data_IF_758087128073
#
_entry.id   IF_758087128073
#
_cell.length_a   1.000
_cell.length_b   1.000
_cell.length_c   1.000
_cell.angle_alpha   90.00
_cell.angle_beta   90.00
_cell.angle_gamma   90.00
#
_symmetry.space_group_name_H-M   'P 1'
#
loop_
_entity.id
_entity.type
_entity.pdbx_description
1 polymer ?
#
# COMPACT_ATOMS: atom_id res chain seq x y z
N UNK A 1 94.91 36.50 23.57
CA UNK A 1 95.07 36.37 24.50
C UNK A 1 94.09 36.34 25.60
N UNK A 2 93.00 35.45 25.62
CA UNK A 2 93.57 33.53 25.56
C UNK A 2 91.52 33.04 25.46
N UNK A 3 91.60 32.61 24.56
CA UNK A 3 90.47 31.46 24.19
C UNK A 3 90.61 30.62 25.44
N UNK A 4 89.33 30.71 25.92
CA UNK A 4 88.48 29.21 26.75
C UNK A 4 87.10 28.70 25.87
N UNK A 5 87.59 27.64 25.44
CA UNK A 5 86.51 26.94 24.96
C UNK A 5 86.05 25.92 26.00
N UNK A 6 84.30 25.80 25.88
CA UNK A 6 83.38 25.08 26.88
C UNK A 6 83.05 24.28 25.58
N UNK A 7 83.28 23.33 25.73
CA UNK A 7 82.52 22.06 24.92
C UNK A 7 81.35 21.87 25.62
N UNK A 8 80.24 21.95 24.56
CA UNK A 8 78.87 21.60 25.23
C UNK A 8 78.61 20.00 24.04
N UNK A 9 79.17 18.85 24.66
CA UNK A 9 78.26 17.75 23.58
C UNK A 9 77.13 17.95 23.43
N UNK A 10 77.03 17.65 21.84
CA UNK A 10 75.72 16.79 21.63
C UNK A 10 75.42 15.74 21.80
N UNK A 11 73.91 15.66 22.72
CA UNK A 11 73.62 14.27 22.47
C UNK A 11 73.05 14.24 21.17
N UNK A 12 73.05 13.55 19.99
CA UNK A 12 72.23 13.44 18.84
C UNK A 12 71.58 12.19 19.18
N UNK A 13 70.54 12.05 20.07
CA UNK A 13 69.48 10.96 19.43
C UNK A 13 69.39 11.05 18.46
N UNK A 14 69.64 9.51 17.35
CA UNK A 14 68.78 9.20 15.87
C UNK A 14 67.73 8.73 16.67
N UNK A 15 66.53 9.41 16.30
CA UNK A 15 65.21 8.25 15.84
C UNK A 15 65.10 8.11 14.41
N UNK A 16 64.97 6.66 14.30
CA UNK A 16 65.08 6.24 12.70
C UNK A 16 63.58 6.60 12.01
N UNK A 17 62.68 7.43 11.76
CA UNK A 17 61.59 6.83 10.37
C UNK A 17 60.66 7.18 10.85
N UNK A 18 59.54 7.73 9.58
CA UNK A 18 58.31 7.65 9.57
C UNK A 18 57.45 8.48 10.51
N UNK A 19 57.23 9.77 10.17
CA UNK A 19 56.17 10.22 11.01
C UNK A 19 55.59 11.23 9.76
N UNK A 20 54.42 10.91 9.21
CA UNK A 20 53.74 11.37 8.02
C UNK A 20 52.69 11.89 9.25
N UNK A 21 52.42 13.44 8.75
CA UNK A 21 51.45 13.56 9.84
C UNK A 21 50.22 13.43 9.50
N UNK A 22 49.80 12.22 10.29
CA UNK A 22 48.16 11.89 9.78
C UNK A 22 47.39 13.00 10.36
N UNK A 23 46.47 13.31 9.42
CA UNK A 23 45.49 14.50 10.14
C UNK A 23 44.15 13.89 11.23
N UNK A 24 43.69 14.60 11.89
CA UNK A 24 43.36 14.28 13.05
C UNK A 24 41.92 13.35 12.47
N UNK A 25 41.22 13.69 11.63
CA UNK A 25 40.20 12.78 10.47
C UNK A 25 40.47 11.52 10.40
N UNK A 26 41.84 11.28 9.82
CA UNK A 26 42.47 9.84 9.66
C UNK A 26 42.52 8.85 10.90
N UNK A 27 42.96 9.85 11.50
CA UNK A 27 43.20 9.30 12.89
C UNK A 27 41.36 8.60 13.49
N UNK A 28 40.65 9.04 13.53
CA UNK A 28 39.45 9.53 13.44
C UNK A 28 38.64 7.90 12.77
N UNK A 29 38.95 8.20 11.58
CA UNK A 29 38.68 7.14 10.50
C UNK A 29 39.54 6.00 10.51
N UNK A 30 40.43 6.22 11.22
CA UNK A 30 41.22 4.39 11.31
C UNK A 30 40.83 3.83 12.98
N UNK A 31 40.36 4.72 13.85
CA UNK A 31 39.55 4.49 15.20
C UNK A 31 38.11 3.86 14.90
N UNK A 32 37.54 4.54 13.85
CA UNK A 32 36.18 3.77 13.80
C UNK A 32 36.40 3.01 12.73
N UNK A 33 37.12 2.53 11.87
CA UNK A 33 37.42 0.84 11.88
C UNK A 33 37.53 -0.15 12.36
N UNK A 34 38.69 0.03 13.32
CA UNK A 34 38.79 -0.60 14.18
C UNK A 34 37.97 -0.90 15.33
N UNK A 35 37.03 0.23 15.75
CA UNK A 35 35.81 -0.32 16.25
C UNK A 35 34.44 -1.28 15.42
N UNK A 36 34.71 -0.93 13.91
CA UNK A 36 33.68 -1.92 13.13
C UNK A 36 34.09 -3.26 13.16
N UNK A 37 35.59 -3.58 13.63
CA UNK A 37 36.03 -4.67 13.42
C UNK A 37 35.86 -5.34 14.80
N UNK A 38 35.54 -4.83 16.11
CA UNK A 38 34.64 -5.65 17.04
C UNK A 38 33.48 -6.20 17.32
N UNK A 39 32.46 -5.37 16.35
CA UNK A 39 31.68 -5.10 15.80
C UNK A 39 31.09 -6.72 14.66
N UNK A 40 32.31 -6.93 14.16
CA UNK A 40 31.66 -8.00 12.91
C UNK A 40 32.25 -9.44 13.16
N UNK A 41 33.06 -9.46 13.87
CA UNK A 41 33.77 -11.10 14.45
C UNK A 41 34.37 -11.76 13.65
N UNK A 42 34.48 -11.24 12.55
CA UNK A 42 35.45 -12.02 11.28
C UNK A 42 36.70 -12.28 11.10
N UNK A 43 37.73 -11.67 12.22
CA UNK A 43 39.12 -11.38 12.17
C UNK A 43 39.40 -11.70 13.17
N UNK A 44 38.73 -10.92 14.76
CA UNK A 44 39.00 -10.76 16.03
C UNK A 44 37.67 -11.81 16.59
N UNK A 45 37.72 -11.74 18.21
CA UNK A 45 36.09 -11.98 18.66
C UNK A 45 35.52 -11.03 18.76
N UNK A 46 34.19 -11.35 18.74
CA UNK A 46 33.43 -10.27 18.66
C UNK A 46 33.08 -9.85 20.17
N UNK A 47 33.24 -8.52 20.16
CA UNK A 47 33.27 -7.52 21.78
C UNK A 47 32.67 -6.10 21.46
N UNK A 48 31.28 -6.12 21.21
CA UNK A 48 30.44 -5.32 20.98
C UNK A 48 30.62 -3.84 22.00
N UNK A 49 30.72 -4.14 22.94
CA UNK A 49 30.54 -3.59 24.27
C UNK A 49 31.94 -2.49 24.14
N UNK A 50 33.09 -3.39 23.72
CA UNK A 50 34.59 -2.59 23.16
C UNK A 50 34.13 -1.52 22.11
N UNK A 51 33.60 -2.06 21.31
CA UNK A 51 33.19 -1.62 20.15
C UNK A 51 32.29 -0.30 20.38
N UNK A 52 31.26 -0.43 21.09
CA UNK A 52 30.47 0.56 21.94
C UNK A 52 31.00 1.92 22.57
N UNK A 53 31.81 1.33 23.11
CA UNK A 53 32.91 2.60 24.02
C UNK A 53 33.60 3.13 23.10
N UNK A 54 34.02 2.98 22.11
CA UNK A 54 34.89 3.26 21.14
C UNK A 54 34.00 4.71 20.11
N UNK A 55 32.89 3.53 20.02
CA UNK A 55 32.02 4.67 19.42
C UNK A 55 31.69 6.45 20.00
N UNK A 56 31.31 5.78 21.24
CA UNK A 56 31.31 6.59 22.05
C UNK A 56 32.31 8.11 22.26
N UNK A 57 33.09 7.33 22.69
CA UNK A 57 34.56 8.22 22.40
C UNK A 57 34.83 9.71 21.02
N UNK A 58 34.37 8.67 19.74
CA UNK A 58 34.44 9.10 18.41
C UNK A 58 33.49 10.06 18.38
N UNK A 59 32.07 9.88 18.99
CA UNK A 59 30.77 10.82 19.14
C UNK A 59 31.34 11.77 19.75
N UNK A 60 31.47 11.86 21.20
CA UNK A 60 32.11 13.22 21.68
C UNK A 60 33.46 13.85 20.68
N UNK A 61 34.28 13.42 19.79
CA UNK A 61 34.96 13.72 18.95
C UNK A 61 34.45 14.57 17.61
N UNK A 62 32.67 14.45 17.78
CA UNK A 62 32.02 14.85 16.57
C UNK A 62 31.75 14.54 15.29
N UNK A 63 32.54 12.96 15.65
CA UNK A 63 32.62 12.33 14.32
C UNK A 63 31.32 11.27 13.53
N UNK A 64 30.73 11.75 12.81
CA UNK A 64 29.29 11.79 12.50
C UNK A 64 29.01 10.36 11.44
N UNK A 65 30.02 9.68 11.72
CA UNK A 65 29.93 8.15 11.01
C UNK A 65 29.43 7.10 12.43
N UNK A 66 29.98 7.55 13.72
CA UNK A 66 30.16 7.06 14.78
C UNK A 66 28.94 7.79 15.72
N UNK A 67 28.34 8.50 15.41
CA UNK A 67 26.71 9.04 16.27
C UNK A 67 26.34 8.13 15.39
N UNK A 68 25.19 8.30 13.79
CA UNK A 68 25.41 6.89 12.73
C UNK A 68 25.08 5.74 13.22
N UNK A 69 26.34 4.84 13.82
CA UNK A 69 26.78 3.78 14.21
C UNK A 69 26.03 3.76 15.65
N UNK A 70 26.52 4.29 16.57
CA UNK A 70 25.55 4.08 18.29
C UNK A 70 23.97 4.23 17.83
N UNK A 71 23.66 4.93 16.84
CA UNK A 71 22.12 5.13 16.71
C UNK A 71 21.72 3.65 16.64
N UNK A 72 22.76 2.67 15.22
CA UNK A 72 22.46 1.28 14.92
C UNK A 72 22.54 0.50 15.80
N UNK A 73 23.55 0.59 17.29
CA UNK A 73 23.94 -0.03 17.96
C UNK A 73 23.00 -0.18 19.38
N UNK A 74 22.16 0.40 19.76
CA UNK A 74 21.12 1.12 20.51
C UNK A 74 19.92 0.24 19.72
N UNK A 75 19.45 0.58 18.46
CA UNK A 75 18.36 -0.36 17.93
C UNK A 75 18.54 -1.51 17.86
N UNK A 76 19.80 -2.28 18.11
CA UNK A 76 19.81 -3.59 17.83
C UNK A 76 20.45 -4.52 18.98
N UNK A 77 20.51 -3.38 20.45
CA UNK A 77 21.18 -4.05 21.53
C UNK A 77 22.75 -4.17 21.40
N UNK A 78 23.54 -4.06 20.67
CA UNK A 78 24.66 -3.85 20.00
C UNK A 78 25.87 -4.11 21.55
N UNK A 79 25.68 -4.47 22.06
CA UNK A 79 26.74 -4.54 23.41
C UNK A 79 26.05 -3.42 24.29
N UNK A 80 25.01 -3.47 24.26
CA UNK A 80 24.23 -2.36 25.56
C UNK A 80 22.61 -3.22 25.33
N UNK A 81 21.70 -2.91 25.82
CA UNK A 81 20.33 -2.92 25.64
C UNK A 81 19.24 -2.09 24.48
N UNK A 82 18.57 -2.95 24.43
CA UNK A 82 17.72 -1.84 22.94
C UNK A 82 17.01 -0.74 23.68
N UNK A 83 17.54 0.00 23.23
CA UNK A 83 16.76 1.58 23.41
C UNK A 83 16.58 2.47 21.92
N UNK A 84 15.47 2.32 21.54
CA UNK A 84 14.83 2.90 20.35
C UNK A 84 14.93 4.74 20.81
N UNK A 85 15.02 5.38 22.00
CA UNK A 85 14.86 6.25 22.06
C UNK A 85 16.02 7.25 21.97
N UNK A 86 16.77 6.58 22.41
CA UNK A 86 18.84 7.17 22.38
C UNK A 86 19.27 6.66 21.23
N UNK A 87 18.26 5.44 20.85
CA UNK A 87 18.58 5.39 19.10
C UNK A 87 18.64 6.03 18.25
N UNK A 88 17.29 6.87 18.03
CA UNK A 88 16.99 8.21 17.54
C UNK A 88 17.74 9.38 18.30
N UNK A 89 17.99 9.71 18.87
CA UNK A 89 19.04 10.92 19.26
C UNK A 89 20.29 10.93 18.92
N UNK A 90 20.84 9.80 18.75
CA UNK A 90 21.89 9.73 18.16
C UNK A 90 21.94 9.66 16.58
N UNK A 91 20.71 9.42 15.28
CA UNK A 91 20.17 9.68 14.65
C UNK A 91 20.39 11.46 14.01
N UNK A 92 19.68 11.65 15.42
CA UNK A 92 19.69 13.21 15.24
C UNK A 92 20.24 13.88 15.29
N UNK A 93 21.59 13.68 15.91
CA UNK A 93 22.79 14.07 16.14
C UNK A 93 23.86 13.94 15.29
N UNK A 94 23.46 13.07 14.61
CA UNK A 94 24.64 12.31 13.16
C UNK A 94 23.69 13.25 11.70
N UNK A 95 22.49 13.29 11.77
CA UNK A 95 21.75 14.48 10.79
C UNK A 95 22.67 15.52 10.33
N UNK A 96 22.10 16.15 12.14
CA UNK A 96 22.54 17.85 12.56
C UNK A 96 24.08 17.90 11.77
N UNK A 97 25.20 16.63 12.60
CA UNK A 97 26.54 17.13 11.92
C UNK A 97 26.61 16.25 10.41
N UNK A 98 25.95 16.60 9.60
CA UNK A 98 25.71 16.05 7.98
C UNK A 98 25.89 14.86 7.41
N UNK A 99 25.48 13.78 8.44
CA UNK A 99 25.48 12.46 7.97
C UNK A 99 24.21 12.04 7.23
N UNK A 100 24.08 12.12 5.88
CA UNK A 100 22.65 12.01 5.17
C UNK A 100 21.94 10.60 5.57
N UNK A 101 23.06 9.41 6.04
CA UNK A 101 22.23 7.98 6.15
C UNK A 101 21.40 8.27 7.39
N UNK A 102 21.57 9.19 8.18
CA UNK A 102 21.12 9.72 9.48
C UNK A 102 19.46 9.94 8.84
N UNK A 103 19.29 10.54 8.00
CA UNK A 103 17.70 11.01 8.16
C UNK A 103 16.96 9.80 7.29
N UNK A 104 17.82 8.99 6.40
CA UNK A 104 17.07 7.42 6.52
C UNK A 104 16.50 6.69 7.64
N UNK A 105 17.57 6.69 8.39
CA UNK A 105 17.39 6.22 9.71
C UNK A 105 16.32 6.45 10.63
N UNK A 106 16.12 7.77 11.03
CA UNK A 106 15.34 9.23 11.07
C UNK A 106 14.05 8.87 10.54
N UNK A 107 13.42 8.22 9.35
CA UNK A 107 12.27 8.21 8.97
C UNK A 107 12.16 6.96 8.91
N UNK A 108 12.66 5.94 9.23
CA UNK A 108 12.38 4.60 9.33
C UNK A 108 11.95 4.39 11.04
N UNK A 109 12.61 5.22 12.09
CA UNK A 109 12.34 5.05 13.06
C UNK A 109 10.54 5.85 13.11
N UNK A 110 10.55 6.74 12.35
CA UNK A 110 8.92 7.43 12.58
C UNK A 110 8.29 6.79 11.74
N UNK A 111 8.09 5.81 10.54
CA UNK A 111 7.52 4.89 9.85
C UNK A 111 7.10 3.35 11.03
N UNK A 112 7.75 3.17 11.71
CA UNK A 112 8.20 1.87 12.32
C UNK A 112 7.38 1.90 14.14
N UNK A 113 7.59 3.52 14.20
CA UNK A 113 7.11 3.99 15.49
C UNK A 113 8.58 3.31 16.63
N UNK A 114 9.18 3.34 16.62
CA UNK A 114 10.78 2.72 17.03
C UNK A 114 11.01 3.88 17.65
N UNK A 115 10.79 4.14 19.54
CA UNK A 115 11.28 5.02 20.47
C UNK A 115 10.00 6.22 20.16
N UNK A 116 9.17 6.70 19.25
CA UNK A 116 8.50 7.83 18.84
C UNK A 116 7.02 6.58 18.52
N UNK A 117 5.86 7.68 18.45
CA UNK A 117 4.82 7.45 17.73
C UNK A 117 5.06 7.35 16.67
N UNK A 118 4.29 6.36 15.65
CA UNK A 118 4.51 6.16 14.35
C UNK A 118 3.63 7.01 13.43
N UNK A 119 4.54 7.52 12.39
CA UNK A 119 4.01 8.88 11.74
C UNK A 119 4.56 9.03 10.82
N UNK A 120 3.95 8.84 9.87
CA UNK A 120 4.16 8.46 8.01
C UNK A 120 4.47 10.19 7.82
N UNK A 121 4.18 10.96 8.20
CA UNK A 121 4.18 12.35 7.82
C UNK A 121 5.25 13.09 8.47
N UNK A 122 6.23 12.58 9.59
CA UNK A 122 7.44 12.60 10.36
C UNK A 122 8.17 12.02 9.25
N UNK A 123 7.97 10.68 8.79
CA UNK A 123 8.86 9.65 8.08
C UNK A 123 8.84 10.47 6.69
N UNK A 124 7.79 10.99 6.16
CA UNK A 124 8.28 11.54 4.72
C UNK A 124 9.02 12.86 4.70
N UNK A 125 9.28 13.41 6.02
CA UNK A 125 9.90 14.65 6.20
C UNK A 125 11.24 14.30 6.12
N UNK A 126 11.49 13.51 7.25
CA UNK A 126 13.03 12.95 7.35
C UNK A 126 13.50 12.23 5.55
N UNK A 127 13.05 11.60 5.06
CA UNK A 127 13.12 11.22 3.62
C UNK A 127 12.88 12.41 2.79
N UNK A 128 12.58 13.24 2.86
CA UNK A 128 12.79 14.44 1.47
C UNK A 128 13.93 15.52 1.80
N UNK A 129 14.02 15.42 3.35
CA UNK A 129 15.57 15.98 3.97
C UNK A 129 16.63 15.34 3.56
N UNK A 130 16.76 14.33 3.76
CA UNK A 130 17.64 13.64 2.84
C UNK A 130 18.11 13.04 1.55
N UNK A 131 17.01 13.15 1.05
CA UNK A 131 17.20 13.29 -0.40
C UNK A 131 17.18 14.73 -1.16
N UNK A 132 16.87 15.22 -0.61
CA UNK A 132 16.96 17.09 -0.85
C UNK A 132 18.79 16.93 -1.07
N UNK A 133 19.42 16.53 -0.04
CA UNK A 133 20.96 16.28 0.73
C UNK A 133 21.93 15.32 -0.37
N UNK A 134 21.04 14.74 -1.22
CA UNK A 134 21.64 14.13 -2.54
C UNK A 134 21.66 12.43 -1.59
N UNK A 135 20.96 11.95 -0.88
CA UNK A 135 21.01 10.59 0.07
C UNK A 135 20.17 9.66 -1.28
N UNK A 136 20.72 8.65 -1.57
CA UNK A 136 19.77 7.80 -2.79
C UNK A 136 18.78 6.65 -2.02
N UNK A 137 18.81 6.67 -0.75
CA UNK A 137 18.38 5.71 -0.03
C UNK A 137 16.89 6.33 0.57
N UNK A 138 17.20 7.72 0.81
CA UNK A 138 16.24 8.74 1.01
C UNK A 138 15.54 9.05 -0.07
N UNK A 139 15.95 9.19 -1.09
CA UNK A 139 15.21 9.39 -2.57
C UNK A 139 14.12 7.99 -3.01
N UNK A 140 15.03 6.91 -2.87
CA UNK A 140 13.97 5.77 -3.13
C UNK A 140 12.93 5.60 -1.90
N UNK A 141 13.01 5.99 -0.74
CA UNK A 141 12.01 6.17 0.56
C UNK A 141 10.85 7.18 -0.12
N UNK A 142 11.42 8.34 -0.16
CA UNK A 142 10.72 9.32 -0.64
C UNK A 142 9.64 9.11 -2.10
N UNK A 143 10.17 8.52 -2.83
CA UNK A 143 9.61 7.91 -4.44
C UNK A 143 8.61 7.08 -3.89
N UNK A 144 8.92 5.97 -2.90
CA UNK A 144 8.14 5.02 -2.10
C UNK A 144 6.99 5.59 -1.58
N UNK A 145 7.27 6.33 -0.52
CA UNK A 145 5.85 7.29 0.35
C UNK A 145 4.63 7.59 -0.97
N UNK A 146 5.16 8.91 -1.54
CA UNK A 146 4.73 9.26 -3.11
C UNK A 146 3.89 7.94 -4.01
N UNK A 147 4.57 6.59 -4.10
CA UNK A 147 3.87 6.07 -4.71
C UNK A 147 3.24 5.59 -4.12
N UNK A 148 2.88 4.89 -2.36
CA UNK A 148 1.87 4.80 -2.02
C UNK A 148 0.97 5.51 -1.26
N UNK A 149 1.13 6.97 -1.28
CA UNK A 149 0.36 8.05 -0.92
C UNK A 149 0.50 7.80 0.23
N UNK A 150 1.85 7.38 1.32
CA UNK A 150 2.10 7.38 3.23
C UNK A 150 2.56 8.74 3.27
N UNK A 151 1.60 9.15 4.22
CA UNK A 151 1.90 10.29 4.77
C UNK A 151 1.77 11.68 4.22
N UNK A 152 1.76 11.48 2.65
CA UNK A 152 1.30 12.42 1.83
C UNK A 152 0.03 11.90 0.78
N UNK A 153 -0.25 13.27 -0.49
CA UNK A 153 -1.22 12.62 -1.26
C UNK A 153 -0.37 11.59 -2.23
N UNK A 154 -1.09 10.79 -2.69
CA UNK A 154 0.05 9.62 -3.76
C UNK A 154 0.18 10.64 -5.09
N UNK A 155 0.91 10.56 -5.59
CA UNK A 155 1.60 10.64 -6.61
C UNK A 155 2.71 9.86 -7.73
N UNK A 156 2.06 9.18 -8.72
CA UNK A 156 2.96 8.43 -9.36
C UNK A 156 4.29 8.81 -10.24
N UNK A 157 4.02 9.94 -10.62
CA UNK A 157 5.09 11.03 -11.47
C UNK A 157 6.23 11.48 -10.45
N UNK A 158 5.35 12.25 -9.56
CA UNK A 158 6.65 12.40 -8.44
C UNK A 158 7.64 11.04 -7.91
N UNK A 159 6.70 10.40 -7.55
CA UNK A 159 7.41 8.51 -7.31
C UNK A 159 8.49 8.64 -8.22
N UNK A 160 8.03 8.04 -9.03
CA UNK A 160 8.99 7.78 -10.83
C UNK A 160 10.53 8.85 -10.64
N UNK A 161 9.95 9.94 -10.81
CA UNK A 161 11.52 11.13 -10.53
C UNK A 161 12.25 10.83 -9.46
N UNK A 162 11.87 10.86 -8.09
CA UNK A 162 12.46 10.16 -7.01
C UNK A 162 13.31 8.80 -7.53
N UNK A 163 12.59 8.07 -8.08
CA UNK A 163 13.25 6.68 -8.58
C UNK A 163 14.16 6.92 -9.49
N UNK A 164 14.33 7.47 -10.32
CA UNK A 164 15.08 7.85 -11.47
C UNK A 164 16.76 8.54 -10.29
N UNK A 165 16.36 9.20 -9.61
CA UNK A 165 17.15 9.89 -9.15
C UNK A 165 17.83 9.29 -8.21
N UNK A 166 17.23 8.08 -7.40
CA UNK A 166 17.85 7.22 -6.92
C UNK A 166 18.80 6.24 -7.67
N UNK A 167 18.24 5.86 -8.32
CA UNK A 167 18.75 4.77 -9.87
C UNK A 167 20.06 5.30 -10.21
N UNK A 168 20.02 6.73 -10.26
CA UNK A 168 21.73 7.06 -11.12
C UNK A 168 22.77 7.05 -9.70
N UNK A 169 22.20 7.02 -8.89
CA UNK A 169 23.43 6.46 -7.24
C UNK A 169 23.16 5.53 -7.51
N UNK A 170 22.94 4.36 -7.95
CA UNK A 170 23.02 2.94 -8.08
C UNK A 170 21.86 2.17 -6.58
N UNK A 171 20.73 2.92 -6.51
CA UNK A 171 20.06 2.42 -5.75
C UNK A 171 18.67 1.28 -6.69
N UNK A 172 19.60 -0.01 -5.69
CA UNK A 172 18.62 -0.82 -6.67
C UNK A 172 17.32 -1.25 -6.40
N UNK A 173 16.90 -0.80 -5.16
CA UNK A 173 15.35 -0.93 -5.09
C UNK A 173 14.39 0.30 -6.23
N UNK A 174 14.90 1.43 -6.27
CA UNK A 174 14.71 2.40 -7.10
C UNK A 174 14.83 1.58 -8.57
N UNK A 175 15.68 1.14 -9.00
CA UNK A 175 15.60 0.40 -10.30
C UNK A 175 14.88 -0.59 -10.64
N UNK A 176 14.03 -1.32 -9.17
CA UNK A 176 13.37 -1.76 -9.63
C UNK A 176 11.96 -0.97 -9.49
N UNK A 177 11.56 -0.25 -9.01
CA UNK A 177 10.34 0.20 -8.83
C UNK A 177 10.25 1.39 -10.28
N UNK A 178 11.30 1.68 -10.93
CA UNK A 178 11.23 2.01 -12.34
C UNK A 178 10.69 1.34 -12.82
N UNK A 179 10.68 -0.12 -13.13
CA UNK A 179 10.42 -1.28 -13.96
C UNK A 179 9.42 -1.53 -13.74
N UNK A 180 8.53 -1.79 -12.54
CA UNK A 180 7.02 -1.38 -11.93
C UNK A 180 6.30 -0.50 -12.65
N UNK A 181 6.62 0.63 -12.27
CA UNK A 181 5.75 1.89 -13.38
C UNK A 181 5.61 1.93 -14.77
N UNK A 182 6.74 1.28 -15.41
CA UNK A 182 6.60 0.90 -16.75
C UNK A 182 5.52 0.03 -17.16
N UNK A 183 5.80 -1.10 -16.29
CA UNK A 183 5.02 -2.41 -16.36
C UNK A 183 3.75 -2.65 -16.24
N UNK A 184 3.41 -1.47 -15.75
CA UNK A 184 2.06 -1.17 -14.94
C UNK A 184 1.40 0.29 -15.25
N UNK A 185 2.11 1.35 -15.95
CA UNK A 185 1.65 2.44 -16.75
C UNK A 185 1.56 3.49 -15.47
N UNK A 186 2.04 3.06 -14.03
CA UNK A 186 2.11 3.99 -12.75
C UNK A 186 3.51 5.72 -13.19
N UNK A 187 2.26 6.33 -13.55
CA UNK A 187 2.95 7.79 -13.65
C UNK A 187 3.46 7.91 -15.17
N UNK A 188 3.61 6.51 -15.92
CA UNK A 188 4.18 6.85 -17.11
C UNK A 188 3.49 5.78 -18.34
N UNK A 189 3.35 6.24 -19.40
CA UNK A 189 3.00 5.42 -20.30
C UNK A 189 3.56 4.21 -20.14
N UNK A 190 2.37 2.90 -20.28
CA UNK A 190 3.02 1.68 -19.97
C UNK A 190 3.93 1.15 -21.13
N UNK A 191 5.23 0.49 -20.97
CA UNK A 191 5.94 0.29 -21.84
C UNK A 191 6.60 -1.37 -21.50
N UNK A 192 6.48 -1.90 -21.63
CA UNK A 192 6.87 -3.60 -21.62
C UNK A 192 8.35 -3.65 -22.02
N UNK A 193 8.54 -3.08 -22.74
CA UNK A 193 10.54 -3.45 -23.42
C UNK A 193 11.13 -2.84 -22.42
N UNK A 194 10.62 -1.54 -22.30
CA UNK A 194 11.53 -0.34 -21.06
C UNK A 194 11.38 -1.49 -19.96
N UNK A 195 9.85 -1.45 -19.69
CA UNK A 195 10.07 -2.76 -18.40
C UNK A 195 11.15 -3.63 -18.06
N UNK A 196 10.78 -4.46 -18.75
CA UNK A 196 12.11 -5.66 -19.04
C UNK A 196 13.40 -5.20 -18.71
N UNK A 197 14.03 -3.89 -19.31
CA UNK A 197 15.59 -3.57 -19.35
C UNK A 197 15.52 -3.35 -17.75
N UNK A 198 14.90 -2.57 -17.41
CA UNK A 198 14.60 -2.05 -16.19
C UNK A 198 14.67 -3.27 -14.90
N UNK A 199 14.03 -3.99 -15.21
CA UNK A 199 13.45 -5.09 -13.92
C UNK A 199 14.82 -6.26 -14.29
N UNK A 200 16.04 -6.11 -15.71
CA UNK A 200 16.81 -7.05 -16.05
C UNK A 200 18.30 -6.46 -14.92
N UNK A 201 18.02 -4.95 -15.00
CA UNK A 201 18.91 -4.44 -14.71
C UNK A 201 19.02 -4.39 -12.90
N UNK A 202 18.15 -4.76 -12.75
CA UNK A 202 17.55 -4.94 -11.13
C UNK A 202 18.12 -6.33 -10.30
N UNK A 203 17.42 -7.19 -11.70
CA UNK A 203 17.57 -8.65 -11.15
C UNK A 203 19.11 -9.20 -11.26
N UNK A 204 19.82 -8.25 -12.32
CA UNK A 204 21.38 -8.14 -12.35
C UNK A 204 22.44 -7.96 -10.78
N UNK A 205 21.77 -7.05 -10.60
CA UNK A 205 21.95 -6.35 -9.35
C UNK A 205 21.61 -7.40 -7.62
N UNK A 206 21.05 -8.44 -8.05
CA UNK A 206 20.25 -9.29 -6.97
C UNK A 206 19.13 -8.95 -6.63
N UNK A 207 18.18 -8.24 -6.92
CA UNK A 207 17.22 -8.31 -6.60
C UNK A 207 16.47 -9.30 -6.69
N UNK A 208 15.60 -10.12 -6.56
CA UNK A 208 14.91 -11.03 -6.52
C UNK A 208 13.27 -10.69 -6.13
N UNK A 209 12.96 -10.09 -6.49
CA UNK A 209 11.29 -9.44 -6.59
C UNK A 209 11.51 -8.96 -8.12
N UNK A 210 12.60 -8.63 -8.76
CA UNK A 210 12.60 -8.33 -10.17
C UNK A 210 12.77 -9.39 -11.05
N UNK A 211 13.20 -11.01 -10.55
CA UNK A 211 13.06 -12.08 -11.24
C UNK A 211 11.49 -12.33 -11.17
N UNK A 212 11.07 -12.11 -10.23
CA UNK A 212 9.42 -12.86 -9.84
C UNK A 212 8.88 -11.66 -11.08
N UNK A 213 9.10 -10.70 -10.99
CA UNK A 213 8.33 -9.87 -12.05
C UNK A 213 8.42 -10.18 -13.40
N UNK A 214 9.97 -10.50 -13.59
CA UNK A 214 9.92 -11.06 -15.46
C UNK A 214 9.65 -12.35 -15.53
N UNK A 215 9.38 -12.98 -14.59
CA UNK A 215 8.70 -14.56 -14.53
C UNK A 215 7.11 -14.66 -14.96
N UNK A 216 6.45 -13.52 -14.28
CA UNK A 216 4.80 -13.06 -14.24
C UNK A 216 4.82 -12.64 -15.56
N UNK A 217 3.33 -13.51 -16.33
CA UNK A 217 2.98 -13.90 -17.53
C UNK A 217 2.32 -12.48 -17.92
N UNK A 218 1.77 -11.48 -16.87
CA UNK A 218 0.62 -10.11 -17.14
C UNK A 218 1.53 -9.23 -16.25
N UNK A 219 1.19 -7.97 -16.55
CA UNK A 219 1.11 -6.46 -15.08
C UNK A 219 -0.04 -7.22 -14.55
N UNK A 220 0.35 -6.56 -13.05
CA UNK A 220 -0.93 -6.58 -12.01
C UNK A 220 -1.76 -5.65 -12.64
N UNK A 221 -1.71 -4.44 -13.51
CA UNK A 221 -2.84 -4.04 -13.44
C UNK A 221 -3.38 -4.24 -14.66
N UNK A 222 -2.99 -5.09 -15.27
CA UNK A 222 -3.92 -6.47 -15.77
C UNK A 222 -5.24 -6.71 -15.54
N UNK A 223 -5.92 -6.69 -16.10
CA UNK A 223 -7.48 -6.61 -15.54
C UNK A 223 -6.92 -8.26 -15.82
N UNK A 224 -7.24 -8.81 -14.85
CA UNK A 224 -7.05 -10.98 -15.17
C UNK A 224 -8.16 -11.21 -15.57
N UNK A 225 -8.41 -11.71 -17.14
CA UNK A 225 -9.28 -12.84 -17.55
C UNK A 225 -9.78 -12.99 -16.31
N UNK A 226 -10.84 -12.67 -15.19
CA UNK A 226 -11.03 -13.26 -14.66
C UNK A 226 -12.56 -14.38 -15.44
N UNK A 227 -12.76 -15.72 -15.09
CA UNK A 227 -13.25 -16.32 -15.65
C UNK A 227 -14.60 -16.30 -14.96
N UNK A 228 -15.60 -15.34 -15.01
CA UNK A 228 -16.83 -14.73 -14.42
C UNK A 228 -17.65 -15.73 -14.89
N UNK A 229 -17.89 -16.91 -13.42
CA UNK A 229 -18.65 -18.06 -13.72
C UNK A 229 -19.94 -17.04 -12.94
N UNK A 230 -20.99 -16.63 -13.48
CA UNK A 230 -22.49 -16.50 -12.89
C UNK A 230 -23.19 -17.27 -13.92
N UNK A 231 -24.48 -17.61 -13.43
CA UNK A 231 -25.73 -18.40 -14.34
C UNK A 231 -26.62 -17.33 -14.06
N UNK A 232 -27.19 -16.89 -15.07
CA UNK A 232 -28.23 -15.80 -15.28
C UNK A 232 -28.73 -14.61 -15.13
N UNK A 233 -29.24 -14.10 -16.34
CA UNK A 233 -30.08 -13.26 -16.71
C UNK A 233 -31.14 -13.26 -16.78
N UNK A 234 -31.90 -12.24 -16.06
CA UNK A 234 -33.20 -11.99 -15.59
C UNK A 234 -33.89 -10.84 -16.86
N UNK A 235 -34.69 -11.50 -17.29
CA UNK A 235 -35.98 -10.17 -18.30
C UNK A 235 -36.61 -9.77 -17.15
N UNK A 236 -36.91 -8.79 -16.95
CA UNK A 236 -38.17 -7.75 -15.87
C UNK A 236 -38.91 -7.17 -16.64
N UNK A 237 -39.92 -7.58 -16.59
CA UNK A 237 -41.41 -6.43 -16.64
C UNK A 237 -41.66 -5.41 -16.72
N UNK A 238 -41.52 -3.90 -16.68
CA UNK A 238 -41.35 -2.81 -16.47
C UNK A 238 -42.98 -2.66 -16.14
N UNK A 239 -43.57 -2.47 -14.59
CA UNK A 239 -44.87 -1.91 -13.68
C UNK A 239 -44.69 -0.12 -13.88
N UNK A 240 -45.60 0.37 -14.46
CA UNK A 240 -45.95 1.88 -14.77
C UNK A 240 -46.38 1.92 -13.18
N UNK A 241 -45.57 2.77 -12.86
CA UNK A 241 -46.12 3.61 -11.46
C UNK A 241 -45.81 2.97 -10.36
N UNK A 242 -44.44 3.05 -9.57
CA UNK A 242 -44.25 2.52 -8.41
C UNK A 242 -44.81 3.20 -7.01
N UNK A 243 -45.05 2.39 -6.28
CA UNK A 243 -45.33 2.79 -4.64
C UNK A 243 -44.43 2.68 -4.10
N UNK A 244 -44.62 4.11 -2.87
CA UNK A 244 -44.01 5.04 -2.27
C UNK A 244 -43.63 3.28 -0.75
N UNK A 245 -42.59 3.04 -0.68
CA UNK A 245 -42.32 2.24 0.28
C UNK A 245 -41.71 3.25 1.30
N UNK A 246 -42.20 2.63 2.49
CA UNK A 246 -42.11 3.04 4.06
C UNK A 246 -40.89 1.85 4.73
N UNK A 247 -39.90 2.85 5.39
CA UNK A 247 -38.94 1.90 5.41
C UNK A 247 -39.17 1.58 7.51
N UNK A 248 -39.30 0.55 7.54
CA UNK A 248 -39.45 0.07 9.44
C UNK A 248 -38.23 -0.03 9.88
N UNK A 249 -38.01 0.46 11.39
CA UNK A 249 -36.50 0.70 12.01
C UNK A 249 -36.00 -1.20 12.09
N UNK A 250 -34.78 -0.93 12.77
CA UNK A 250 -33.57 -2.33 12.83
C UNK A 250 -34.44 -3.51 13.64
N UNK A 251 -34.45 -3.97 12.46
CA UNK A 251 -34.82 -6.04 12.91
C UNK A 251 -34.36 -6.25 11.42
N UNK A 252 -33.94 -5.89 11.18
CA UNK A 252 -34.20 -7.01 9.28
C UNK A 252 -32.66 -7.36 8.77
N UNK A 253 -31.52 -7.34 9.60
CA UNK A 253 -30.26 -8.07 9.71
C UNK A 253 -30.61 -9.35 9.93
N UNK A 254 -30.13 -10.43 9.30
CA UNK A 254 -30.38 -12.03 9.29
C UNK A 254 -29.19 -12.35 8.88
N UNK A 255 -29.34 -13.79 10.06
CA UNK A 255 -28.10 -14.84 9.34
C UNK A 255 -28.31 -15.68 8.24
N UNK A 256 -27.06 -15.82 7.10
CA UNK A 256 -27.40 -16.07 6.14
C UNK A 256 -26.21 -15.57 5.06
N UNK A 257 -26.36 -15.98 3.72
CA UNK A 257 -25.35 -16.14 2.73
C UNK A 257 -25.79 -14.79 1.98
N UNK A 258 -24.50 -14.11 2.09
CA UNK A 258 -24.59 -12.86 0.83
C UNK A 258 -23.34 -12.81 -0.35
N UNK A 259 -24.05 -12.54 -1.21
CA UNK A 259 -22.80 -12.86 -2.29
C UNK A 259 -22.47 -11.60 -3.25
N UNK A 260 -21.87 -11.95 -3.72
CA UNK A 260 -21.44 -10.19 -4.64
C UNK A 260 -19.70 -10.50 -4.75
N UNK A 261 -18.77 -8.91 -4.53
CA UNK A 261 -17.59 -8.18 -5.22
C UNK A 261 -17.03 -8.20 -4.22
N UNK A 262 -15.74 -8.38 -4.03
CA UNK A 262 -14.53 -7.40 -3.56
C UNK A 262 -14.16 -7.00 -4.95
N UNK A 263 -13.69 -5.59 -4.70
CA UNK A 263 -13.00 -4.81 -5.47
C UNK A 263 -11.83 -3.64 -5.03
N UNK A 264 -10.88 -4.06 -6.27
CA UNK A 264 -9.15 -3.57 -5.36
C UNK A 264 -8.78 -2.89 -6.12
N UNK A 265 -8.32 -1.37 -5.91
CA UNK A 265 -8.24 -0.90 -6.57
C UNK A 265 -6.28 -0.26 -6.24
N UNK A 266 -5.78 0.53 -7.38
CA UNK A 266 -4.01 0.98 -7.22
C UNK A 266 -4.52 1.53 -6.45
N UNK A 267 -2.82 2.12 -5.89
CA UNK A 267 -2.68 3.01 -4.66
C UNK A 267 -3.02 4.34 -4.87
N UNK A 268 -4.04 4.60 -6.05
CA UNK A 268 -4.42 5.60 -6.14
C UNK A 268 -5.78 5.95 -5.72
N UNK A 269 -6.40 4.53 -5.86
CA UNK A 269 -7.72 4.29 -5.78
C UNK A 269 -8.66 4.76 -6.84
N UNK A 270 -7.71 5.09 -7.93
CA UNK A 270 -8.48 6.05 -9.41
C UNK A 270 -8.46 4.74 -10.48
N UNK A 271 -7.54 3.64 -10.59
CA UNK A 271 -7.78 2.25 -11.11
C UNK A 271 -8.26 1.69 -10.66
N UNK A 272 -9.32 0.58 -11.49
CA UNK A 272 -9.40 -0.66 -10.63
C UNK A 272 -8.44 -2.21 -11.33
N UNK A 273 -8.12 -2.49 -10.58
CA UNK A 273 -7.00 -3.47 -10.92
C UNK A 273 -7.58 -5.09 -10.49
N UNK A 274 -8.68 -5.27 -9.73
CA UNK A 274 -9.03 -6.39 -9.28
C UNK A 274 -10.63 -6.49 -9.06
N UNK A 275 -11.37 -7.58 -9.50
CA UNK A 275 -12.96 -7.92 -9.17
C UNK A 275 -12.77 -9.33 -8.88
N UNK A 276 -13.20 -9.59 -7.80
CA UNK A 276 -13.14 -11.21 -7.38
C UNK A 276 -14.46 -11.19 -6.18
N UNK A 277 -14.83 -12.62 -7.15
CA UNK A 277 -16.47 -13.08 -6.48
C UNK A 277 -15.97 -12.91 -4.63
N UNK A 278 -16.86 -12.80 -4.01
CA UNK A 278 -16.96 -12.80 -2.57
C UNK A 278 -17.97 -13.14 -1.96
N UNK A 279 -17.80 -14.15 -0.75
CA UNK A 279 -19.22 -14.58 -0.08
C UNK A 279 -18.63 -14.54 1.25
N UNK A 280 -19.88 -14.04 1.77
CA UNK A 280 -19.87 -13.98 3.26
C UNK A 280 -21.38 -14.92 3.97
N UNK A 281 -20.47 -15.74 5.06
CA UNK A 281 -21.40 -16.63 5.67
C UNK A 281 -21.73 -15.81 6.61
N UNK A 282 -23.02 -15.86 7.22
CA UNK A 282 -23.22 -14.78 8.61
C UNK A 282 -23.80 -15.04 9.47
N UNK A 283 -23.67 -15.54 10.72
CA UNK A 283 -24.04 -15.74 11.84
C UNK A 283 -24.31 -14.81 12.64
N UNK A 284 -25.76 -14.46 13.24
CA UNK A 284 -26.39 -13.43 14.14
C UNK A 284 -26.39 -14.01 15.65
N UNK A 285 -25.87 -13.88 16.62
CA UNK A 285 -25.81 -13.51 18.04
C UNK A 285 -26.03 -12.36 18.63
N UNK A 286 -27.51 -11.37 18.80
CA UNK A 286 -28.16 -10.42 18.93
C UNK A 286 -26.93 -9.11 18.48
N UNK A 287 -26.02 -8.64 18.73
CA UNK A 287 -25.05 -7.88 18.21
C UNK A 287 -23.78 -8.41 17.45
N UNK A 288 -23.77 -9.24 17.84
CA UNK A 288 -22.27 -10.55 17.79
C UNK A 288 -22.45 -10.79 16.24
N UNK A 289 -21.63 -10.66 15.38
CA UNK A 289 -22.47 -11.75 14.07
C UNK A 289 -20.69 -12.36 13.88
N UNK A 290 -20.90 -13.71 13.95
CA UNK A 290 -19.68 -14.60 13.41
C UNK A 290 -19.58 -15.37 11.68
N UNK A 291 -19.07 -15.75 10.91
CA UNK A 291 -19.13 -16.11 10.27
C UNK A 291 -17.69 -16.44 9.37
N UNK A 292 -18.09 -16.90 7.77
CA UNK A 292 -16.91 -17.29 7.20
C UNK A 292 -16.89 -16.38 6.19
N UNK A 293 -15.43 -16.04 5.93
CA UNK A 293 -15.16 -15.06 4.24
C UNK A 293 -14.96 -15.58 3.54
N UNK A 294 -15.36 -15.89 1.98
CA UNK A 294 -14.98 -16.61 0.86
C UNK A 294 -14.33 -15.99 -0.27
N UNK A 295 -13.05 -15.56 -0.32
CA UNK A 295 -12.55 -15.03 -1.49
C UNK A 295 -12.28 -15.75 -2.92
N UNK A 296 -13.05 -15.70 -3.99
CA UNK A 296 -12.06 -16.36 -5.43
C UNK A 296 -12.44 -18.11 -5.16
N UNK A 297 -13.41 -18.47 -4.55
CA UNK A 297 -13.68 -19.89 -4.31
C UNK A 297 -12.20 -20.51 -3.28
N UNK A 298 -11.41 -19.77 -3.03
CA UNK A 298 -9.71 -20.68 -2.25
C UNK A 298 -9.59 -20.14 -1.08
N UNK A 299 -9.90 -18.91 -0.47
CA UNK A 299 -9.17 -18.30 0.51
C UNK A 299 -10.36 -18.39 0.98
N UNK A 300 -10.37 -18.79 2.56
CA UNK A 300 -11.56 -19.05 3.65
C UNK A 300 -10.67 -18.30 4.72
N UNK A 301 -11.61 -17.24 5.27
CA UNK A 301 -11.25 -16.30 6.89
C UNK A 301 -12.87 -16.82 7.75
N UNK A 302 -11.93 -16.79 8.69
CA UNK A 302 -13.41 -16.86 9.95
C UNK A 302 -13.43 -14.85 9.96
N UNK A 303 -14.70 -15.26 10.70
CA UNK A 303 -14.77 -13.79 10.58
C UNK A 303 -15.77 -13.53 11.97
N UNK A 304 -15.42 -12.65 12.64
CA UNK A 304 -16.02 -12.03 14.15
C UNK A 304 -16.32 -10.15 14.00
N UNK A 305 -17.35 -9.96 14.59
CA UNK A 305 -18.10 -8.41 13.67
C UNK A 305 -19.09 -7.66 14.77
N UNK A 306 -18.90 -6.79 15.19
CA UNK A 306 -19.86 -5.86 16.06
C UNK A 306 -21.04 -5.33 15.11
N UNK A 307 -22.15 -5.77 15.37
CA UNK A 307 -23.77 -5.22 14.65
C UNK A 307 -24.03 -4.02 14.87
N UNK A 308 -24.16 -2.96 14.53
CA UNK A 308 -24.76 -1.50 14.73
C UNK A 308 -26.02 -1.43 14.02
N UNK A 309 -26.64 -0.40 13.95
CA UNK A 309 -28.37 -0.34 13.20
C UNK A 309 -27.79 0.47 11.80
N UNK A 310 -26.81 0.44 11.58
CA UNK A 310 -26.51 0.65 10.19
C UNK A 310 -25.20 0.13 9.60
N UNK A 311 -24.11 -0.77 10.16
CA UNK A 311 -22.89 -0.65 10.47
C UNK A 311 -23.06 -2.35 10.33
N UNK A 312 -21.87 -2.90 9.72
CA UNK A 312 -20.91 -4.11 10.82
C UNK A 312 -19.89 -3.88 10.38
N UNK A 313 -18.90 -4.02 12.04
CA UNK A 313 -17.42 -3.65 11.97
C UNK A 313 -17.01 -5.09 12.51
N UNK A 314 -15.92 -5.18 11.44
CA UNK A 314 -14.56 -6.93 11.85
C UNK A 314 -14.35 -6.27 13.21
N UNK A 315 -14.31 -7.11 13.43
CA UNK A 315 -13.32 -6.79 14.55
C UNK A 315 -12.23 -8.62 14.78
N UNK A 316 -10.83 -8.38 14.93
CA UNK A 316 -9.98 -9.15 15.16
C UNK A 316 -9.87 -10.39 14.19
N UNK A 317 -9.90 -9.98 13.14
CA UNK A 317 -10.06 -10.98 11.85
C UNK A 317 -8.62 -10.31 11.53
N UNK A 318 -8.12 -11.64 11.56
CA UNK A 318 -6.46 -11.93 10.91
C UNK A 318 -6.83 -12.85 9.48
N UNK A 319 -6.27 -12.56 8.75
CA UNK A 319 -6.31 -12.86 7.20
C UNK A 319 -5.09 -13.10 6.32
N UNK A 320 -4.74 -14.15 6.38
CA UNK A 320 -3.86 -15.17 5.37
C UNK A 320 -3.50 -15.38 4.21
N UNK A 321 -2.66 -14.38 3.33
CA UNK A 321 -3.09 -13.86 2.13
C UNK A 321 -1.35 -14.03 1.60
N UNK A 322 -1.28 -14.52 0.33
CA UNK A 322 -0.42 -14.54 -0.60
C UNK A 322 -0.47 -13.46 -0.96
N UNK A 323 0.60 -12.20 -1.88
CA UNK A 323 0.46 -11.03 -2.60
C UNK A 323 1.38 -11.83 -3.79
N UNK A 324 1.30 -10.53 -5.00
CA UNK A 324 1.55 -11.04 -6.09
C UNK A 324 3.63 -10.92 -5.76
N UNK A 325 4.43 -10.00 -4.59
CA UNK A 325 5.61 -9.97 -4.21
C UNK A 325 5.95 -10.62 -3.49
N UNK A 326 5.11 -11.59 -2.29
CA UNK A 326 5.27 -12.42 -1.07
C UNK A 326 5.06 -13.90 -2.09
N UNK A 327 6.56 -15.02 -1.66
CA UNK A 327 6.33 -16.21 -1.82
C UNK A 327 5.86 -17.08 -0.42
N UNK A 328 5.73 -16.06 0.41
CA UNK A 328 4.77 -17.01 1.59
C UNK A 328 3.81 -15.74 2.14
N UNK A 329 2.95 -16.80 2.03
CA UNK A 329 1.31 -15.59 2.86
C UNK A 329 1.95 -15.46 4.43
N UNK A 330 1.45 -14.01 4.72
CA UNK A 330 1.78 -13.35 6.20
C UNK A 330 0.39 -12.95 6.44
N UNK A 331 -0.04 -12.56 7.66
CA UNK A 331 -0.97 -12.04 8.16
C UNK A 331 -1.50 -10.74 8.10
N UNK A 332 -2.61 -10.29 7.73
CA UNK A 332 -3.01 -9.10 7.22
C UNK A 332 -4.50 -9.00 8.42
N UNK A 333 -4.28 -7.87 9.12
CA UNK A 333 -5.10 -7.09 9.74
C UNK A 333 -6.31 -6.11 9.26
N UNK A 334 -7.42 -6.39 9.62
CA UNK A 334 -9.04 -5.72 9.39
C UNK A 334 -8.35 -3.99 9.94
N UNK A 335 -8.37 -3.25 9.45
CA UNK A 335 -8.14 -1.85 10.48
C UNK A 335 -9.20 -1.06 9.78
N UNK A 336 -10.02 -0.63 10.64
CA UNK A 336 -11.55 0.48 10.35
C UNK A 336 -12.33 -0.67 9.24
N UNK A 337 -12.36 -1.73 9.25
CA UNK A 337 -12.98 -2.20 8.43
C UNK A 337 -14.62 -2.70 9.18
N UNK A 338 -15.22 -1.99 8.20
CA UNK A 338 -16.74 -1.86 8.63
C UNK A 338 -17.44 -1.74 7.35
N UNK A 339 -18.39 -2.93 7.07
CA UNK A 339 -19.67 -2.13 5.75
C UNK A 339 -21.01 -1.69 6.38
N UNK A 340 -21.06 -0.97 5.69
CA UNK A 340 -22.69 -0.37 5.74
C UNK A 340 -23.58 -1.36 5.41
N UNK A 341 -24.53 -1.56 5.73
CA UNK A 341 -26.01 -2.60 5.89
C UNK A 341 -27.16 -1.30 5.49
N UNK A 342 -27.56 -1.75 4.29
CA UNK A 342 -28.79 -1.41 3.34
C UNK A 342 -29.34 -1.88 3.15
N UNK A 343 -31.21 -1.65 3.31
CA UNK A 343 -32.24 -2.33 3.67
C UNK A 343 -33.05 -1.56 2.15
N UNK A 344 -33.15 -2.55 1.12
CA UNK A 344 -34.26 -2.57 -0.25
C UNK A 344 -35.23 -3.74 -0.89
N UNK A 345 -36.45 -3.46 -0.90
CA UNK A 345 -37.28 -4.56 -1.65
C UNK A 345 -36.89 -6.17 -0.90
N UNK A 346 -36.77 -5.86 0.28
CA UNK A 346 -36.79 -7.38 1.19
C UNK A 346 -35.12 -7.96 0.56
N UNK A 347 -34.35 -7.23 0.38
CA UNK A 347 -32.36 -7.49 0.38
C UNK A 347 -31.91 -7.05 1.33
N UNK A 348 -31.04 -7.15 2.21
CA UNK A 348 -29.67 -6.76 2.59
C UNK A 348 -28.46 -6.77 1.86
N UNK A 349 -28.30 -5.47 1.94
CA UNK A 349 -27.03 -5.01 0.50
C UNK A 349 -25.77 -4.86 1.90
N UNK A 350 -24.77 -5.30 1.21
CA UNK A 350 -23.53 -5.04 2.59
C UNK A 350 -22.51 -3.97 1.34
N UNK A 351 -22.40 -2.67 1.96
CA UNK A 351 -21.64 -2.06 1.07
C UNK A 351 -20.26 -1.44 1.85
N UNK A 352 -18.98 -1.07 1.58
CA UNK A 352 -17.99 -0.35 2.07
C UNK A 352 -16.74 -0.58 1.74
N UNK A 353 -15.65 0.26 2.03
CA UNK A 353 -14.73 0.67 2.02
C UNK A 353 -13.94 -0.44 2.76
N UNK A 354 -12.87 -1.01 2.85
CA UNK A 354 -12.61 -2.02 3.54
C UNK A 354 -10.69 -2.23 3.03
N UNK A 355 -10.14 -1.30 4.45
CA UNK A 355 -8.61 -1.19 4.55
C UNK A 355 -7.69 -2.31 5.24
N UNK A 356 -7.20 -3.10 4.59
CA UNK A 356 -6.10 -4.46 5.57
C UNK A 356 -4.57 -3.45 6.06
N UNK A 357 -4.51 -4.27 7.06
CA UNK A 357 -2.98 -3.79 7.55
C UNK A 357 -2.01 -4.72 7.56
N UNK A 358 -0.71 -4.72 7.45
CA UNK A 358 0.20 -5.44 7.13
C UNK A 358 0.87 -5.44 8.57
N UNK A 359 0.60 -6.09 9.80
CA UNK A 359 1.92 -5.67 10.68
C UNK A 359 3.10 -6.33 10.62
N UNK A 360 3.50 -7.25 9.53
CA UNK A 360 4.83 -7.12 8.89
C UNK A 360 5.73 -5.83 8.68
N UNK A 361 4.98 -5.27 7.57
CA UNK A 361 5.58 -4.13 6.74
C UNK A 361 5.05 -2.70 7.58
N UNK A 362 4.18 -2.78 8.52
CA UNK A 362 3.24 -1.79 9.63
C UNK A 362 2.74 -0.71 8.47
N UNK A 363 1.91 -1.07 7.40
CA UNK A 363 1.54 -0.30 6.37
C UNK A 363 0.11 -0.68 5.72
N UNK A 364 -0.70 0.15 5.23
CA UNK A 364 -2.29 -0.21 5.09
C UNK A 364 -1.90 -0.96 3.44
N UNK A 365 -2.45 -1.57 3.45
CA UNK A 365 -2.54 -2.53 1.76
C UNK A 365 -3.38 -1.54 0.77
N UNK A 366 -3.65 -2.00 0.01
CA UNK A 366 -4.24 -1.19 -1.31
C UNK A 366 -6.06 -1.04 -0.88
N UNK A 367 -7.14 -0.09 -1.17
CA UNK A 367 -8.16 0.26 -0.61
C UNK A 367 -8.82 -0.70 -1.57
N UNK A 368 -9.96 -1.34 -0.90
CA UNK A 368 -10.91 -1.84 -1.37
C UNK A 368 -12.27 -1.88 -1.48
N UNK A 369 -13.08 -2.24 -2.04
CA UNK A 369 -14.51 -1.95 -1.79
C UNK A 369 -15.55 -3.39 -1.67
N UNK A 370 -16.37 -3.65 -0.77
CA UNK A 370 -17.18 -4.64 -0.69
C UNK A 370 -18.57 -4.32 -1.21
N UNK A 371 -19.35 -5.02 -2.07
CA UNK A 371 -20.65 -4.90 -2.41
C UNK A 371 -20.95 -6.38 -2.57
N UNK A 372 -22.14 -6.54 -1.67
CA UNK A 372 -22.96 -7.89 -1.77
C UNK A 372 -24.43 -7.68 -1.15
N UNK A 373 -24.86 -9.06 -1.38
CA UNK A 373 -26.27 -8.50 -1.45
C UNK A 373 -26.61 -10.42 -0.64
N UNK A 374 -28.05 -10.18 0.19
CA UNK A 374 -28.48 -11.25 0.73
C UNK A 374 -28.88 -12.16 0.01
N UNK A 375 -28.48 -13.33 -0.13
CA UNK A 375 -29.24 -14.30 -0.88
C UNK A 375 -30.46 -14.91 -0.08
N UNK A 376 -31.54 -14.79 -0.84
CA UNK A 376 -33.34 -15.84 -0.40
C UNK A 376 -33.06 -17.33 -0.58
N UNK A 377 -32.89 -17.66 0.60
CA UNK A 377 -33.42 -19.20 0.51
C UNK A 377 -34.63 -19.39 -0.14
N UNK A 378 -34.58 -20.11 -1.85
CA UNK A 378 -35.99 -20.08 -2.38
C UNK A 378 -35.66 -21.67 -2.83
N UNK A 379 -36.67 -22.44 -2.28
CA UNK A 379 -37.02 -23.69 -2.89
C UNK A 379 -37.34 -23.59 -4.74
N UNK A 380 -36.04 -23.93 -5.55
CA UNK A 380 -36.37 -24.88 -6.57
C UNK A 380 -37.71 -24.30 -7.75
N UNK A 381 -37.33 -24.28 -9.21
CA UNK A 381 -36.32 -24.03 -10.04
C UNK A 381 -37.61 -23.95 -11.24
N UNK A 382 -36.89 -22.63 -12.22
CA UNK A 382 -37.40 -22.94 -13.53
C UNK A 382 -36.66 -21.93 -14.57
N UNK A 383 -36.65 -22.53 -15.83
CA UNK A 383 -35.51 -22.72 -16.75
C UNK A 383 -36.04 -21.09 -17.75
N UNK A 384 -35.59 -20.18 -17.93
CA UNK A 384 -35.45 -19.46 -19.27
C UNK A 384 -34.21 -18.74 -19.77
N UNK A 385 -34.21 -19.13 -21.26
CA UNK A 385 -33.04 -19.40 -22.11
C UNK A 385 -33.05 -17.31 -22.64
N UNK A 386 -31.72 -16.95 -22.47
CA UNK A 386 -31.04 -15.62 -23.25
C UNK A 386 -30.36 -15.20 -22.92
N UNK A 387 -29.24 -14.52 -23.78
CA UNK A 387 -28.21 -13.84 -23.94
C UNK A 387 -28.67 -12.22 -23.66
N UNK A 388 -28.21 -11.86 -21.93
CA UNK A 388 -28.60 -10.05 -22.44
C UNK A 388 -27.39 -9.77 -22.44
N UNK A 389 -26.96 -8.59 -23.42
CA UNK A 389 -25.95 -7.88 -24.07
C UNK A 389 -25.09 -7.03 -22.87
N UNK A 390 -25.78 -6.91 -21.46
CA UNK A 390 -25.28 -6.06 -20.37
C UNK A 390 -25.36 -7.30 -19.22
N UNK A 391 -24.42 -7.70 -19.43
CA UNK A 391 -24.61 -9.25 -18.39
C UNK A 391 -24.65 -8.58 -16.47
N UNK A 392 -24.03 -7.66 -16.24
CA UNK A 392 -23.57 -6.95 -15.00
C UNK A 392 -23.44 -5.93 -14.94
N UNK A 393 -24.09 -5.14 -13.54
CA UNK A 393 -24.21 -3.83 -13.13
C UNK A 393 -23.72 -3.46 -11.87
N UNK A 394 -22.40 -3.07 -11.80
CA UNK A 394 -22.31 -2.85 -9.46
C UNK A 394 -22.08 -1.64 -10.16
N UNK A 395 -22.80 -0.96 -8.76
CA UNK A 395 -21.91 0.55 -8.36
C UNK A 395 -21.50 0.86 -7.08
N UNK A 396 -20.09 1.58 -7.03
CA UNK A 396 -19.43 1.45 -6.14
C UNK A 396 -18.62 3.05 -5.64
N UNK A 397 -18.54 3.68 -4.31
CA UNK A 397 -18.13 4.65 -4.45
C UNK A 397 -15.98 4.25 -4.75
N UNK A 398 -16.02 5.58 -5.32
CA UNK A 398 -14.26 5.66 -5.35
C UNK A 398 -14.01 5.98 -3.88
N UNK A 399 -12.66 5.35 -3.15
CA UNK A 399 -11.98 5.16 -1.96
C UNK A 399 -11.32 6.45 -1.48
N UNK A 400 -10.99 7.37 -2.56
CA UNK A 400 -10.06 8.59 -2.28
C UNK A 400 -11.11 9.79 -2.92
N UNK A 401 -12.23 9.42 -3.26
CA UNK A 401 -12.85 11.05 -3.83
C UNK A 401 -14.62 10.92 -3.20
N UNK A 402 -15.50 11.57 -4.38
CA UNK A 402 -16.94 11.45 -3.92
C UNK A 402 -17.47 10.69 -4.84
N UNK A 403 -16.85 10.70 -6.09
CA UNK A 403 -16.87 9.98 -7.20
C UNK A 403 -17.74 8.98 -7.07
N UNK A 404 -18.32 8.16 -7.63
CA UNK A 404 -18.79 6.65 -7.76
C UNK A 404 -18.27 5.94 -9.45
N UNK A 405 -18.39 4.64 -9.34
CA UNK A 405 -17.76 3.83 -10.37
C UNK A 405 -19.06 2.88 -10.46
N UNK A 406 -19.01 3.10 -12.10
CA UNK A 406 -20.26 1.53 -12.38
C UNK A 406 -19.05 0.71 -13.47
N UNK A 407 -19.19 -0.97 -12.72
CA UNK A 407 -18.45 -2.10 -13.21
C UNK A 407 -19.77 -2.25 -14.01
N UNK A 408 -19.37 -2.71 -15.54
CA UNK A 408 -20.50 -4.02 -16.28
C UNK A 408 -19.16 -4.45 -17.04
N UNK A 409 -20.59 -5.35 -17.50
CA UNK A 409 -19.51 -6.67 -18.36
C UNK A 409 -20.52 -6.17 -20.27
N UNK A 410 -19.73 -5.92 -21.12
CA UNK A 410 -20.44 -6.05 -22.70
C UNK A 410 -20.02 -7.42 -23.48
N UNK A 411 -20.57 -8.00 -23.92
CA UNK A 411 -20.53 -9.14 -24.76
C UNK A 411 -20.02 -8.85 -25.47
N UNK A 412 -20.58 -7.73 -26.34
CA UNK A 412 -19.84 -6.92 -27.65
C UNK A 412 -19.64 -5.58 -27.20
N UNK A 413 -18.93 -4.96 -28.75
CA UNK A 413 -18.41 -3.65 -28.54
C UNK A 413 -20.09 -2.67 -28.70
N UNK A 414 -20.21 -1.80 -27.71
CA UNK A 414 -21.12 -1.00 -27.70
C UNK A 414 -21.65 0.34 -27.11
N UNK A 415 -22.23 1.24 -27.84
CA UNK A 415 -22.62 2.57 -27.25
C UNK A 415 -23.63 2.26 -25.74
N UNK A 416 -23.38 3.05 -24.66
CA UNK A 416 -23.59 2.68 -23.71
C UNK A 416 -24.26 4.39 -23.21
N UNK A 417 -25.58 4.19 -22.30
CA UNK A 417 -26.20 5.35 -21.89
C UNK A 417 -26.24 5.19 -20.55
N UNK A 418 -25.77 5.59 -19.51
CA UNK A 418 -25.67 5.96 -18.51
C UNK A 418 -26.92 7.11 -18.09
N UNK A 419 -28.10 6.63 -16.90
CA UNK A 419 -29.24 7.34 -16.10
C UNK A 419 -28.68 7.65 -14.69
N UNK A 420 -29.25 8.65 -14.35
CA UNK A 420 -28.94 8.94 -12.69
C UNK A 420 -30.50 9.49 -12.31
N UNK A 421 -30.91 8.74 -11.59
CA UNK A 421 -32.47 9.10 -11.08
C UNK A 421 -32.66 9.45 -9.82
N UNK A 422 -33.27 9.96 -8.97
CA UNK A 422 -34.13 10.30 -7.56
C UNK A 422 -34.65 8.20 -7.63
N UNK A 423 -35.06 7.91 -6.38
CA UNK A 423 -35.96 7.01 -6.36
C UNK A 423 -37.73 7.41 -6.63
N UNK A 424 -37.67 8.99 -6.36
CA UNK A 424 -38.96 9.70 -7.10
C UNK A 424 -38.99 9.79 -8.26
N UNK A 425 -38.14 8.68 -9.24
CA UNK A 425 -38.08 9.35 -10.68
C UNK A 425 -37.52 10.79 -11.45
N UNK A 426 -36.72 11.76 -10.64
CA UNK A 426 -36.13 12.77 -11.10
C UNK A 426 -34.95 12.44 -11.48
N UNK A 427 -34.61 13.08 -12.77
CA UNK A 427 -33.60 12.75 -13.60
C UNK A 427 -32.64 13.78 -12.87
N UNK A 428 -31.12 12.85 -12.53
CA UNK A 428 -30.18 13.96 -11.87
C UNK A 428 -29.09 13.98 -12.83
N UNK A 429 -28.54 12.95 -13.31
CA UNK A 429 -27.75 12.56 -14.27
C UNK A 429 -28.04 12.01 -15.76
N UNK A 430 -27.52 12.24 -17.31
CA UNK A 430 -27.56 11.38 -17.97
C UNK A 430 -26.40 11.57 -19.05
N UNK A 431 -25.57 10.91 -19.49
CA UNK A 431 -24.70 10.58 -20.34
C UNK A 431 -24.32 9.10 -20.96
N UNK A 432 -23.74 9.73 -22.46
CA UNK A 432 -23.93 9.07 -23.47
C UNK A 432 -21.78 8.69 -23.59
N UNK A 433 -21.99 7.39 -23.18
CA UNK A 433 -20.36 6.91 -22.93
C UNK A 433 -19.27 6.87 -23.90
N UNK A 434 -20.10 7.05 -25.23
CA UNK A 434 -19.69 6.67 -26.50
C UNK A 434 -19.29 4.87 -26.80
N UNK A 435 -18.32 4.77 -27.98
CA UNK A 435 -17.91 3.37 -27.82
C UNK A 435 -17.53 2.74 -27.02
N UNK A 436 -17.77 1.45 -26.49
CA UNK A 436 -16.55 0.77 -25.19
C UNK A 436 -16.99 -0.43 -25.61
N UNK A 437 -15.67 -1.18 -25.36
CA UNK A 437 -14.95 -2.32 -25.92
C UNK A 437 -15.47 -3.67 -25.11
N UNK A 438 -15.84 -5.17 -26.01
CA UNK A 438 -16.26 -5.90 -25.11
C UNK A 438 -15.62 -6.41 -23.83
N UNK A 439 -16.01 -7.05 -23.23
CA UNK A 439 -15.75 -6.89 -21.69
C UNK A 439 -15.55 -6.44 -20.23
N UNK A 440 -14.89 -6.28 -19.62
CA UNK A 440 -15.74 -5.34 -17.92
C UNK A 440 -14.79 -4.19 -18.47
N UNK A 441 -16.09 -3.23 -18.20
CA UNK A 441 -15.87 -1.52 -18.41
C UNK A 441 -16.06 -1.18 -17.21
N UNK A 442 -15.17 -0.38 -16.93
CA UNK A 442 -15.46 0.61 -15.53
C UNK A 442 -15.52 1.87 -16.05
N UNK A 443 -16.40 2.60 -15.81
CA UNK A 443 -16.82 4.18 -16.54
C UNK A 443 -17.04 5.20 -14.97
N UNK A 444 -16.43 6.51 -14.78
CA UNK A 444 -16.54 6.60 -13.56
C UNK A 444 -17.82 7.75 -13.99
N UNK A 445 -18.82 7.76 -12.40
CA UNK A 445 -19.45 8.68 -12.84
C UNK A 445 -19.57 9.84 -12.54
N UNK A 446 -19.02 10.89 -13.43
CA UNK A 446 -18.95 12.51 -12.99
C UNK A 446 -19.73 13.35 -12.73
N UNK A 447 -20.81 12.50 -11.92
CA UNK A 447 -21.94 13.26 -10.93
C UNK A 447 -21.45 13.37 -9.76
N UNK A 448 -21.37 14.48 -9.12
CA UNK A 448 -21.09 14.17 -7.61
C UNK A 448 -22.75 14.40 -6.97
N UNK A 449 -22.90 13.37 -6.39
CA UNK A 449 -24.42 12.95 -5.99
C UNK A 449 -24.37 13.60 -4.64
N UNK A 450 -25.70 14.26 -4.05
CA UNK A 450 -26.04 14.63 -2.70
C UNK A 450 -25.89 13.41 -2.23
N UNK A 451 -26.49 14.01 -0.83
CA UNK A 451 -27.03 12.88 0.33
C UNK A 451 -28.36 11.96 -0.33
N UNK A 452 -28.64 11.07 -0.67
CA UNK A 452 -29.53 10.39 -1.27
C UNK A 452 -29.83 8.91 -1.79
N UNK A 453 -31.06 8.69 -2.26
CA UNK A 453 -31.14 7.31 -2.81
C UNK A 453 -31.48 7.23 -4.47
N UNK A 454 -30.88 6.91 -5.34
CA UNK A 454 -30.77 7.30 -6.35
C UNK A 454 -30.41 5.69 -7.38
N UNK A 455 -31.07 5.56 -8.29
CA UNK A 455 -31.24 4.45 -9.41
C UNK A 455 -29.97 4.69 -10.24
N UNK A 456 -29.22 4.18 -10.83
CA UNK A 456 -28.58 3.97 -12.12
C UNK A 456 -28.64 3.13 -12.70
N UNK A 457 -29.13 3.63 -13.92
CA UNK A 457 -29.68 2.69 -15.05
C UNK A 457 -28.37 2.97 -16.34
N UNK A 458 -27.86 1.41 -16.84
CA UNK A 458 -26.80 1.48 -17.95
C UNK A 458 -27.53 1.11 -18.89
N UNK A 459 -27.86 1.91 -20.09
CA UNK A 459 -28.40 1.41 -21.37
C UNK A 459 -28.13 1.44 -22.62
N UNK A 460 -28.31 -0.35 -23.45
CA UNK A 460 -28.04 -0.06 -25.19
C UNK A 460 -28.88 -0.32 -25.66
N UNK A 461 -29.27 0.52 -26.60
CA UNK A 461 -30.48 -0.22 -27.44
C UNK A 461 -31.97 0.04 -26.73
N UNK A 462 -32.60 -1.23 -26.72
CA UNK A 462 -33.40 -1.49 -26.39
C UNK A 462 -33.48 -2.08 -24.50
N UNK A 463 -31.90 -2.48 -24.19
CA UNK A 463 -32.06 -3.53 -23.10
C UNK A 463 -31.05 -2.23 -22.52
N UNK A 464 -31.44 -2.49 -20.68
CA UNK A 464 -30.89 -1.65 -19.54
C UNK A 464 -30.65 -2.84 -18.73
N UNK A 465 -29.91 -2.36 -17.96
CA UNK A 465 -29.80 -3.19 -16.43
C UNK A 465 -29.85 -1.72 -15.28
N UNK A 466 -30.15 -1.82 -14.01
CA UNK A 466 -30.52 -0.73 -13.39
C UNK A 466 -29.78 -1.22 -11.97
N UNK A 467 -28.78 -0.36 -11.35
CA UNK A 467 -28.37 -0.73 -9.25
C UNK A 467 -28.66 0.67 -8.57
N UNK A 468 -29.35 0.63 -7.76
CA UNK A 468 -29.43 1.44 -6.37
C UNK A 468 -28.58 2.03 -5.98
N UNK A 469 -28.80 3.31 -5.53
CA UNK A 469 -27.10 4.08 -4.83
C UNK A 469 -27.23 4.39 -4.05
N UNK A 470 -26.79 4.45 -2.62
CA UNK A 470 -27.05 5.34 -1.72
C UNK A 470 -25.59 6.33 -1.63
N UNK A 471 -26.27 7.18 -1.97
CA UNK A 471 -24.82 8.41 -1.42
C UNK A 471 -25.40 8.94 0.34
N UNK A 472 -24.59 8.83 0.91
CA UNK A 472 -24.30 9.48 2.05
C UNK A 472 -23.58 11.06 1.64
#
# INVERSE_FOLDING_TARGET
MTMRIVTLLIGVFLLPGYLIGQSQGDVMKERYNDALWYLRGVSKPYYPEKGLGIMHDLAEDSYPKAMNALGIMYSKGMGTKIDYQTSLQWFIKASEAGYLKAYHNIGLMYKYGYGVKSSFSNAMNSFLQGAELGDPDCMYSAGYMYYKGLGCKQDYKKALEFFFRAAELSNSGATYMIGLCYRNGYGVEQNEEKAIEWLKLSSASGNLRANIELSAECPENSISKGKIVYSRAYDVNIPQAFVKVAHDPVNQFHSGTYEGYIITYDWSGTNVINISPLILELQRNDYHVTGQWIEADTLRVGINAHLSDTTLAFIDVEYQRGDHYSVTPFDWEFTDASVNINYSDSMVYLTGNLQMFSPLTMEPERPRYISLISVLEKNHPEKYSGIEPINSLVVFPNPFSEQLNLSFELLDDAEIFIKVQTVTGNLVYEAKCGKLLTGTNVVPLPVSLTQGLYIVTVSRNNFSKSATVVKR
#
